data_IF_569659033724
#
_entry.id   IF_569659033724
#
_cell.length_a   1.000
_cell.length_b   1.000
_cell.length_c   1.000
_cell.angle_alpha   90.00
_cell.angle_beta   90.00
_cell.angle_gamma   90.00
#
_symmetry.space_group_name_H-M   'P 1'
#
loop_
_entity.id
_entity.type
_entity.pdbx_description
1 polymer ?
#
# COMPACT_ATOMS: atom_id res chain seq x y z
N UNK A 1 -54.77 -25.10 2.58
CA UNK A 1 -53.50 -25.08 3.62
C UNK A 1 -52.06 -25.59 2.98
N UNK A 2 -52.04 -24.94 1.57
CA UNK A 2 -51.33 -25.54 0.30
C UNK A 2 -50.23 -23.88 0.53
N UNK A 3 -50.43 -22.88 0.84
CA UNK A 3 -49.63 -21.97 0.58
C UNK A 3 -48.62 -21.25 1.71
N UNK A 4 -48.48 -21.54 2.97
CA UNK A 4 -47.46 -22.22 4.12
C UNK A 4 -46.51 -22.75 3.73
N UNK A 5 -46.20 -23.57 2.75
CA UNK A 5 -44.60 -24.31 2.45
C UNK A 5 -44.17 -23.96 1.43
N UNK A 6 -44.38 -23.10 0.48
CA UNK A 6 -43.49 -22.32 -0.01
C UNK A 6 -42.68 -20.81 0.08
N UNK A 7 -43.65 -20.59 0.98
CA UNK A 7 -42.95 -19.03 1.91
C UNK A 7 -41.90 -19.26 2.31
N UNK A 8 -41.65 -20.74 3.25
CA UNK A 8 -40.52 -21.07 4.24
C UNK A 8 -39.56 -21.90 3.06
N UNK A 9 -39.21 -22.34 1.75
CA UNK A 9 -38.26 -22.57 1.05
C UNK A 9 -37.71 -21.26 0.26
N UNK A 10 -38.57 -20.42 0.09
CA UNK A 10 -38.10 -19.19 -0.40
C UNK A 10 -37.34 -18.28 0.64
N UNK A 11 -37.83 -18.31 1.56
CA UNK A 11 -36.87 -17.92 2.61
C UNK A 11 -35.52 -18.55 3.15
N UNK A 12 -35.74 -19.82 2.93
CA UNK A 12 -34.83 -20.93 3.04
C UNK A 12 -33.35 -20.68 1.87
N UNK A 13 -34.23 -20.61 0.21
CA UNK A 13 -33.14 -20.23 -0.53
C UNK A 13 -32.42 -19.16 -0.17
N UNK A 14 -33.37 -17.74 0.27
CA UNK A 14 -32.48 -16.55 0.23
C UNK A 14 -31.67 -16.88 1.78
N UNK A 15 -31.80 -17.23 2.72
CA UNK A 15 -30.69 -17.36 3.99
C UNK A 15 -29.60 -18.33 3.21
N UNK A 16 -29.66 -19.19 2.59
CA UNK A 16 -28.63 -20.12 1.86
C UNK A 16 -27.78 -19.70 1.26
N UNK A 17 -28.38 -18.57 0.22
CA UNK A 17 -27.88 -17.14 -0.43
C UNK A 17 -26.84 -16.44 0.37
N UNK A 18 -26.99 -16.19 1.60
CA UNK A 18 -26.05 -15.05 2.40
C UNK A 18 -24.78 -15.91 2.67
N UNK A 19 -24.39 -16.79 2.56
CA UNK A 19 -23.40 -17.66 2.40
C UNK A 19 -23.06 -17.93 1.34
N UNK A 20 -23.58 -17.42 0.19
CA UNK A 20 -22.99 -18.28 -1.46
C UNK A 20 -21.11 -17.16 -1.33
N UNK A 21 -20.08 -18.52 -1.69
CA UNK A 21 -19.35 -18.57 -2.53
C UNK A 21 -19.74 -17.84 -3.62
N UNK A 22 -19.51 -16.80 -3.78
CA UNK A 22 -20.02 -16.19 -5.17
C UNK A 22 -18.85 -16.78 -6.45
N UNK A 23 -19.48 -17.66 -7.60
CA UNK A 23 -18.12 -17.89 -8.40
C UNK A 23 -18.43 -17.24 -9.19
N UNK A 24 -18.66 -15.47 -9.39
CA UNK A 24 -18.21 -14.11 -9.88
C UNK A 24 -17.89 -13.53 -8.78
N UNK A 25 -16.52 -12.35 -9.35
CA UNK A 25 -16.89 -11.52 -8.58
C UNK A 25 -17.74 -10.42 -8.65
N UNK A 26 -18.55 -9.64 -7.55
CA UNK A 26 -19.56 -8.94 -7.35
C UNK A 26 -18.83 -7.65 -6.64
N UNK A 27 -18.95 -6.18 -7.61
CA UNK A 27 -18.92 -5.23 -7.13
C UNK A 27 -19.80 -5.08 -5.66
N UNK A 28 -19.17 -4.41 -4.77
CA UNK A 28 -20.07 -4.45 -3.48
C UNK A 28 -20.78 -2.41 -3.77
N UNK A 29 -20.51 -2.22 -4.71
CA UNK A 29 -20.88 -0.45 -4.80
C UNK A 29 -21.43 -0.53 -5.99
N UNK A 30 -22.31 1.11 -6.13
CA UNK A 30 -22.76 1.32 -7.24
C UNK A 30 -21.57 2.65 -7.88
N UNK A 31 -21.40 2.63 -8.68
CA UNK A 31 -20.86 3.78 -9.78
C UNK A 31 -21.87 4.87 -9.95
N UNK A 32 -21.96 5.99 -9.50
CA UNK A 32 -22.82 7.09 -9.69
C UNK A 32 -21.90 8.48 -10.65
N UNK A 33 -20.74 8.35 -10.94
CA UNK A 33 -19.81 9.15 -11.70
C UNK A 33 -19.60 8.69 -13.02
N UNK A 34 -19.46 8.56 -13.73
CA UNK A 34 -19.40 8.16 -15.22
C UNK A 34 -18.49 8.97 -15.86
N UNK A 35 -16.90 8.61 -16.23
CA UNK A 35 -16.24 9.65 -17.56
C UNK A 35 -15.60 8.56 -18.40
N UNK A 36 -15.77 8.98 -19.60
CA UNK A 36 -15.53 8.77 -21.09
C UNK A 36 -13.43 8.01 -20.62
N UNK A 37 -13.49 7.16 -21.48
CA UNK A 37 -12.16 6.36 -21.50
C UNK A 37 -11.25 7.00 -22.54
N UNK A 38 -10.10 7.68 -22.48
CA UNK A 38 -9.49 7.95 -23.71
C UNK A 38 -9.40 6.40 -24.78
N UNK A 39 -9.46 6.57 -25.91
CA UNK A 39 -9.43 5.46 -26.91
C UNK A 39 -8.21 6.50 -27.58
N UNK A 40 -6.84 5.50 -27.65
CA UNK A 40 -5.72 5.90 -28.40
C UNK A 40 -5.47 4.95 -29.63
N UNK A 41 -4.67 5.39 -31.03
CA UNK A 41 -4.39 4.49 -31.52
C UNK A 41 -3.23 3.83 -31.62
N UNK A 42 -2.34 2.83 -32.17
CA UNK A 42 -1.09 2.62 -31.37
C UNK A 42 -0.12 3.31 -32.12
N UNK A 43 -0.04 4.11 -33.33
CA UNK A 43 0.47 5.09 -34.03
C UNK A 43 0.65 6.76 -33.12
N UNK A 44 -0.43 6.35 -32.06
CA UNK A 44 -0.31 7.79 -31.23
C UNK A 44 0.15 7.59 -30.67
N UNK A 45 0.19 6.09 -29.84
CA UNK A 45 1.25 5.84 -28.77
C UNK A 45 2.29 5.73 -28.56
N UNK A 46 2.79 4.93 -30.29
CA UNK A 46 4.07 5.14 -30.71
C UNK A 46 4.65 6.65 -30.46
N UNK A 47 3.71 7.82 -30.75
CA UNK A 47 4.53 9.20 -30.72
C UNK A 47 4.36 9.42 -29.44
N UNK A 48 3.19 9.47 -28.51
CA UNK A 48 3.36 9.71 -26.81
C UNK A 48 4.46 8.96 -26.36
N UNK A 49 5.03 7.96 -26.81
CA UNK A 49 6.30 7.12 -25.77
C UNK A 49 7.29 7.87 -26.51
N UNK A 50 7.43 8.11 -27.65
CA UNK A 50 8.95 8.99 -28.36
C UNK A 50 8.79 10.37 -27.76
N UNK A 51 8.06 10.76 -27.52
CA UNK A 51 8.25 12.19 -26.79
C UNK A 51 8.44 12.37 -25.17
N UNK A 52 8.50 11.39 -24.73
CA UNK A 52 8.48 11.29 -23.49
C UNK A 52 9.79 10.45 -23.09
N UNK A 53 10.52 9.75 -24.36
CA UNK A 53 11.28 9.25 -24.06
C UNK A 53 11.51 7.60 -23.56
N UNK A 54 10.63 7.37 -23.98
CA UNK A 54 10.00 5.68 -23.01
C UNK A 54 9.63 6.28 -21.44
N UNK A 55 9.61 7.08 -20.81
CA UNK A 55 9.03 7.28 -19.88
C UNK A 55 7.58 7.45 -19.60
N UNK A 56 6.82 6.45 -18.74
CA UNK A 56 5.44 6.19 -19.10
C UNK A 56 4.53 6.98 -18.16
N UNK A 57 5.70 7.59 -17.00
CA UNK A 57 5.19 9.16 -16.09
C UNK A 57 4.87 10.23 -16.57
N UNK A 58 5.86 10.79 -18.01
CA UNK A 58 5.41 12.20 -18.63
C UNK A 58 4.27 11.32 -19.21
N UNK A 59 3.92 10.43 -19.59
CA UNK A 59 2.05 10.47 -20.46
C UNK A 59 0.93 11.19 -19.85
N UNK A 60 0.52 12.20 -20.49
CA UNK A 60 -1.08 12.86 -20.24
C UNK A 60 -2.26 11.54 -19.98
N UNK A 61 -2.56 12.25 -18.84
CA UNK A 61 -4.03 11.54 -18.78
C UNK A 61 -4.77 10.88 -20.03
N UNK A 62 -5.01 12.05 -20.70
CA UNK A 62 -6.01 11.57 -21.68
C UNK A 62 -5.05 10.88 -22.95
N UNK A 63 -3.88 10.42 -22.76
CA UNK A 63 -3.35 9.62 -23.35
C UNK A 63 -2.75 7.83 -22.91
N UNK A 64 -3.57 7.86 -22.04
CA UNK A 64 -3.91 6.62 -21.31
C UNK A 64 -5.25 6.17 -21.31
N UNK A 65 -5.33 4.72 -21.80
CA UNK A 65 -6.48 3.79 -22.13
C UNK A 65 -7.04 3.59 -20.86
N UNK A 66 -5.59 3.04 -19.87
CA UNK A 66 -6.11 1.85 -18.61
C UNK A 66 -4.87 2.12 -17.90
N UNK A 67 -5.11 3.18 -16.88
CA UNK A 67 -4.21 3.53 -15.87
C UNK A 67 -4.20 2.73 -14.77
N UNK A 68 -3.10 1.39 -14.39
CA UNK A 68 -2.54 0.86 -13.68
C UNK A 68 -1.66 1.20 -12.94
N UNK A 69 -1.10 2.38 -12.87
CA UNK A 69 0.21 2.89 -12.28
C UNK A 69 0.46 2.82 -10.83
N UNK A 70 -0.73 3.46 -10.31
CA UNK A 70 -0.95 3.50 -8.61
C UNK A 70 -2.40 3.31 -8.50
N UNK A 71 -2.20 3.01 -6.75
CA UNK A 71 -3.23 3.00 -6.15
C UNK A 71 -3.46 3.67 -5.06
N UNK A 72 -2.47 4.81 -5.58
CA UNK A 72 -2.59 6.17 -4.35
C UNK A 72 -3.41 7.45 -4.99
N UNK A 73 -4.24 7.62 -4.56
CA UNK A 73 -4.60 9.13 -4.59
C UNK A 73 -5.99 8.82 -5.98
N UNK A 74 -6.21 7.50 -6.51
CA UNK A 74 -6.38 7.35 -7.54
C UNK A 74 -7.86 6.85 -7.63
N UNK A 75 -8.24 6.84 -6.47
CA UNK A 75 -9.59 5.84 -6.35
C UNK A 75 -11.07 6.90 -6.15
N UNK A 76 -12.20 6.02 -6.15
CA UNK A 76 -13.25 6.71 -6.24
C UNK A 76 -13.49 7.06 -4.83
N UNK A 77 -14.36 8.20 -4.23
CA UNK A 77 -14.81 8.52 -3.22
C UNK A 77 -16.09 8.20 -2.86
N UNK A 78 -17.05 7.51 -1.68
CA UNK A 78 -18.20 7.09 -1.54
C UNK A 78 -18.83 7.86 -1.48
N UNK A 79 -20.43 8.29 -1.45
CA UNK A 79 -21.28 9.37 -1.21
C UNK A 79 -21.12 10.30 -0.16
N UNK A 80 -20.65 9.33 1.12
CA UNK A 80 -20.45 9.82 2.53
C UNK A 80 -19.18 10.31 2.51
N UNK A 81 -18.25 10.33 1.79
CA UNK A 81 -17.00 10.92 1.78
C UNK A 81 -17.02 12.20 0.44
N UNK A 82 -17.97 12.09 -0.38
CA UNK A 82 -18.43 13.84 -0.78
C UNK A 82 -19.11 14.67 0.09
N UNK A 83 -20.36 13.52 0.54
CA UNK A 83 -21.26 14.68 1.79
C UNK A 83 -20.16 14.95 3.19
N UNK A 84 -18.91 14.54 3.91
CA UNK A 84 -17.88 14.75 4.26
C UNK A 84 -17.38 15.82 4.21
N UNK A 85 -16.95 15.88 2.76
CA UNK A 85 -15.84 16.73 2.23
C UNK A 85 -17.73 18.43 2.25
N UNK A 86 -18.40 18.15 1.65
CA UNK A 86 -19.56 19.58 1.90
C UNK A 86 -19.55 19.70 3.08
N UNK A 87 -19.66 19.09 4.27
CA UNK A 87 -19.76 19.08 5.73
C UNK A 87 -18.08 19.74 6.02
N UNK A 88 -16.93 19.56 6.07
CA UNK A 88 -15.61 19.64 5.93
C UNK A 88 -15.76 21.54 6.45
N UNK A 89 -15.24 22.45 7.90
CA UNK A 89 -14.98 23.42 8.02
C UNK A 89 -13.36 24.01 8.04
N UNK A 90 -13.33 25.29 7.31
CA UNK A 90 -11.86 25.41 6.84
C UNK A 90 -11.33 26.88 8.39
N UNK A 91 -11.91 25.79 9.24
CA UNK A 91 -11.02 26.94 10.43
C UNK A 91 -9.68 26.34 10.59
N UNK A 92 -8.31 27.54 10.87
CA UNK A 92 -7.19 27.45 10.26
C UNK A 92 -6.80 26.30 12.19
N UNK A 93 -7.21 26.40 13.31
CA UNK A 93 -7.11 25.35 14.33
C UNK A 93 -7.73 25.05 14.79
N UNK A 94 -7.58 23.83 15.17
CA UNK A 94 -8.48 22.45 15.93
C UNK A 94 -10.46 23.12 15.27
N UNK A 95 -10.01 22.85 13.88
CA UNK A 95 -11.64 22.81 13.16
C UNK A 95 -12.49 21.46 13.91
N UNK A 96 -13.86 21.62 13.61
CA UNK A 96 -14.89 20.30 13.58
C UNK A 96 -14.10 19.17 12.89
N UNK A 97 -13.69 19.29 11.69
CA UNK A 97 -12.80 18.14 10.70
C UNK A 97 -11.90 17.43 11.31
N UNK A 98 -10.72 18.66 11.94
CA UNK A 98 -10.09 18.01 12.60
C UNK A 98 -10.18 16.86 13.95
N UNK A 99 -11.28 18.13 14.51
CA UNK A 99 -11.76 17.01 16.16
C UNK A 99 -12.12 15.76 15.56
N UNK A 100 -13.02 15.30 14.44
CA UNK A 100 -13.33 14.17 13.85
C UNK A 100 -12.42 13.43 13.30
N UNK A 101 -11.37 13.85 12.56
CA UNK A 101 -10.35 13.05 12.24
C UNK A 101 -9.76 12.72 13.09
N UNK A 102 -9.15 13.08 14.22
CA UNK A 102 -8.30 12.39 15.30
C UNK A 102 -8.98 11.69 15.79
N UNK A 103 -10.36 11.97 16.57
CA UNK A 103 -11.03 10.64 16.80
C UNK A 103 -11.63 9.36 16.20
N UNK A 104 -11.26 9.70 14.97
CA UNK A 104 -11.11 8.09 14.31
C UNK A 104 -10.11 7.64 14.27
N UNK A 105 -8.95 8.29 13.83
CA UNK A 105 -7.41 8.08 13.71
C UNK A 105 -7.09 7.26 15.31
N UNK A 106 -7.64 7.42 16.40
CA UNK A 106 -6.97 7.23 17.91
C UNK A 106 -8.55 6.56 17.95
N UNK A 107 -9.28 6.09 17.36
CA UNK A 107 -9.86 4.87 18.00
C UNK A 107 -9.22 3.17 16.78
N UNK A 108 -9.05 3.62 16.07
CA UNK A 108 -8.38 2.66 15.05
C UNK A 108 -6.75 2.67 15.55
N UNK A 109 -6.04 3.31 15.80
CA UNK A 109 -4.87 3.23 16.39
C UNK A 109 -4.21 2.99 17.54
N UNK A 110 -4.94 3.71 18.47
CA UNK A 110 -4.55 4.26 19.67
C UNK A 110 -3.35 4.57 19.88
N UNK A 111 -3.10 5.44 19.35
CA UNK A 111 -1.83 6.45 19.27
C UNK A 111 -2.05 7.48 20.46
N UNK A 112 -1.46 7.90 21.20
CA UNK A 112 -1.37 9.15 21.72
C UNK A 112 -0.95 10.68 20.78
N UNK A 113 -0.53 10.92 20.18
CA UNK A 113 -0.20 11.65 19.27
C UNK A 113 -0.79 11.65 17.72
N UNK A 114 -1.26 12.89 17.01
CA UNK A 114 -1.60 11.92 15.74
C UNK A 114 -1.85 13.32 15.44
N UNK A 115 -0.23 13.27 13.78
CA UNK A 115 0.13 14.28 13.07
C UNK A 115 -0.48 14.63 11.79
N UNK A 116 -1.58 15.10 11.03
CA UNK A 116 -1.57 14.77 9.89
C UNK A 116 -0.43 15.68 9.19
N UNK A 117 -0.35 15.13 7.41
CA UNK A 117 0.64 16.09 6.46
C UNK A 117 -0.41 15.64 5.03
N UNK A 118 0.03 16.54 4.77
CA UNK A 118 -0.34 16.38 2.89
C UNK A 118 -0.49 15.40 2.61
N UNK A 119 0.51 14.27 2.56
CA UNK A 119 0.65 12.83 2.20
C UNK A 119 1.50 12.34 2.84
N UNK A 120 1.83 10.61 2.39
CA UNK A 120 2.68 10.08 3.59
C UNK A 120 4.05 10.17 3.14
N UNK A 121 4.68 10.56 2.29
CA UNK A 121 6.03 10.96 2.23
C UNK A 121 6.51 11.95 2.68
N UNK A 122 5.37 13.53 3.27
CA UNK A 122 5.61 14.05 4.19
C UNK A 122 5.76 13.65 5.61
N UNK A 123 5.25 12.62 6.00
CA UNK A 123 5.48 11.87 7.11
C UNK A 123 6.77 11.14 7.18
N UNK A 124 7.22 10.48 6.21
CA UNK A 124 8.68 9.51 6.18
C UNK A 124 9.56 10.97 6.46
N UNK A 125 9.33 11.68 5.55
CA UNK A 125 10.72 12.97 5.82
C UNK A 125 10.63 13.38 7.18
N UNK A 126 9.42 14.05 7.89
CA UNK A 126 9.16 14.46 9.00
C UNK A 126 10.02 13.05 9.78
N UNK A 127 9.65 12.14 9.51
CA UNK A 127 10.08 10.76 10.79
C UNK A 127 11.88 10.30 10.56
N UNK A 128 12.09 11.04 9.55
CA UNK A 128 13.60 10.24 9.21
C UNK A 128 14.15 11.69 9.36
N UNK A 129 13.70 12.93 9.27
CA UNK A 129 14.17 14.16 10.22
C UNK A 129 14.64 13.55 11.85
N UNK A 130 13.56 13.43 12.41
CA UNK A 130 13.72 13.08 13.80
C UNK A 130 14.38 11.86 14.45
N UNK A 131 14.27 11.08 14.03
CA UNK A 131 14.37 9.65 14.44
C UNK A 131 15.94 9.42 14.04
N UNK A 132 16.14 9.66 12.78
CA UNK A 132 17.90 9.32 11.86
C UNK A 132 18.87 10.10 11.69
N UNK A 133 19.98 9.73 12.37
CA UNK A 133 21.14 10.46 12.12
C UNK A 133 22.12 9.69 11.17
N UNK A 134 22.93 10.60 10.77
CA UNK A 134 24.10 10.09 9.91
C UNK A 134 24.94 8.82 10.00
N UNK A 135 25.19 7.76 9.51
CA UNK A 135 25.56 6.17 9.95
C UNK A 135 24.55 5.37 10.42
N UNK A 136 23.00 5.88 10.93
CA UNK A 136 22.21 4.84 11.25
C UNK A 136 21.68 3.57 10.72
N UNK A 137 21.41 2.43 11.25
CA UNK A 137 21.02 1.58 9.90
C UNK A 137 19.49 1.47 10.37
N UNK A 138 18.88 1.43 9.19
CA UNK A 138 17.35 0.83 9.47
C UNK A 138 17.07 -0.12 8.93
N UNK A 139 16.94 -1.62 10.14
CA UNK A 139 16.01 -2.34 9.24
C UNK A 139 14.86 -2.33 9.51
N UNK A 140 14.40 -2.99 8.04
CA UNK A 140 12.77 -3.52 7.60
C UNK A 140 12.35 -4.68 7.19
N UNK A 141 11.55 -5.05 6.99
CA UNK A 141 10.83 -6.17 5.80
C UNK A 141 11.46 -5.55 4.01
N UNK A 142 10.79 -4.87 4.03
CA UNK A 142 11.17 -3.70 2.70
C UNK A 142 10.74 -2.56 2.59
N UNK A 143 11.51 -1.66 2.43
CA UNK A 143 11.39 -0.45 2.36
C UNK A 143 11.02 -0.25 0.86
N UNK A 144 9.90 0.78 0.94
CA UNK A 144 9.45 1.75 0.07
C UNK A 144 10.26 2.76 -0.85
N UNK A 145 10.02 3.20 -2.06
CA UNK A 145 10.87 4.19 -2.62
C UNK A 145 11.20 5.13 -2.10
N UNK A 146 10.13 5.84 -1.35
CA UNK A 146 10.59 7.53 -0.86
C UNK A 146 10.94 6.86 0.83
N UNK A 147 10.07 5.94 1.54
CA UNK A 147 11.02 6.07 2.25
C UNK A 147 12.14 5.50 2.61
N UNK A 148 12.92 4.67 1.88
CA UNK A 148 14.59 4.61 1.29
C UNK A 148 15.41 5.94 1.18
N UNK A 149 14.90 6.62 0.01
CA UNK A 149 15.41 7.65 -0.07
C UNK A 149 15.28 8.65 0.61
N UNK A 150 14.18 8.66 2.20
CA UNK A 150 14.09 9.73 2.98
C UNK A 150 15.80 8.99 3.70
N UNK A 151 15.39 7.89 4.02
CA UNK A 151 17.13 7.30 4.96
C UNK A 151 17.87 7.81 4.33
N UNK A 152 17.97 7.28 2.98
CA UNK A 152 19.30 7.79 2.33
C UNK A 152 19.61 8.91 2.36
N UNK A 153 18.76 10.21 2.24
CA UNK A 153 19.11 11.59 2.16
C UNK A 153 19.29 11.71 3.65
N UNK A 154 19.04 11.53 4.75
CA UNK A 154 19.47 11.64 6.17
C UNK A 154 20.94 10.25 6.48
N UNK A 155 21.51 10.58 5.49
CA UNK A 155 23.10 9.28 5.48
C UNK A 155 23.07 7.83 6.34
N UNK A 156 21.58 7.64 6.06
CA UNK A 156 21.76 6.53 6.97
C UNK A 156 21.22 4.85 5.96
N UNK A 157 21.50 4.13 6.45
CA UNK A 157 21.80 2.57 5.29
C UNK A 157 20.31 1.50 6.00
N UNK A 158 19.68 1.95 5.08
CA UNK A 158 18.07 0.76 5.08
C UNK A 158 18.82 -0.25 4.47
N UNK A 159 18.02 -1.33 5.72
CA UNK A 159 18.64 -2.48 5.17
C UNK A 159 17.03 -3.43 5.02
N UNK A 160 17.35 -4.33 3.95
CA UNK A 160 15.81 -5.03 3.84
C UNK A 160 15.98 -6.31 3.99
N UNK A 161 15.43 -6.88 5.06
CA UNK A 161 15.12 -8.23 5.95
C UNK A 161 14.19 -8.93 5.57
N UNK A 162 13.73 -8.97 4.52
CA UNK A 162 12.64 -10.12 4.05
C UNK A 162 13.24 -11.48 4.23
N UNK A 163 11.91 -12.04 5.04
CA UNK A 163 11.88 -13.63 4.75
C UNK A 163 12.37 -14.15 3.50
N UNK A 164 12.81 -15.30 3.94
CA UNK A 164 13.33 -16.35 2.64
C UNK A 164 12.13 -16.58 1.83
N UNK A 165 11.21 -17.06 2.05
CA UNK A 165 9.73 -17.35 1.22
C UNK A 165 9.25 -15.90 0.25
N UNK A 166 9.85 -14.86 1.31
CA UNK A 166 9.37 -13.85 0.31
C UNK A 166 10.49 -13.22 -1.11
N UNK A 167 11.63 -13.87 -0.87
CA UNK A 167 12.47 -13.85 -1.93
C UNK A 167 12.38 -14.93 -3.05
N UNK A 168 11.59 -15.32 -2.98
CA UNK A 168 11.13 -16.43 -3.92
C UNK A 168 9.64 -16.03 -4.23
N UNK A 169 9.85 -15.71 -5.89
CA UNK A 169 8.45 -15.04 -6.67
C UNK A 169 7.30 -16.00 -6.77
N UNK A 170 8.17 -17.09 -6.93
CA UNK A 170 6.49 -18.63 -6.50
C UNK A 170 6.00 -19.05 -5.71
N UNK A 171 7.08 -19.02 -4.30
CA UNK A 171 6.72 -19.47 -3.28
C UNK A 171 4.85 -19.23 -3.28
N UNK A 172 4.57 -20.44 -2.54
CA UNK A 172 2.92 -20.18 -2.21
C UNK A 172 2.47 -19.63 -1.05
N UNK A 173 4.00 -19.17 -0.01
CA UNK A 173 3.61 -18.86 1.45
C UNK A 173 2.54 -17.87 2.06
N UNK A 174 1.97 -17.41 2.79
CA UNK A 174 0.92 -17.19 3.00
C UNK A 174 0.99 -15.75 3.27
N UNK A 175 2.21 -15.56 3.77
CA UNK A 175 2.79 -14.47 4.75
C UNK A 175 4.34 -14.16 3.85
N UNK A 176 4.20 -13.78 2.69
CA UNK A 176 6.03 -13.28 1.92
C UNK A 176 6.58 -12.16 2.38
N UNK A 177 4.97 -11.12 3.00
CA UNK A 177 5.94 -10.10 3.42
C UNK A 177 6.37 -10.12 4.91
N UNK A 178 6.60 -11.01 5.32
CA UNK A 178 7.80 -11.07 6.79
C UNK A 178 8.74 -11.09 7.18
N UNK A 179 9.12 -10.28 8.31
CA UNK A 179 10.47 -10.23 8.01
C UNK A 179 11.40 -11.26 8.81
N UNK A 180 12.47 -11.78 8.28
CA UNK A 180 13.46 -12.70 8.79
C UNK A 180 13.83 -12.28 9.75
N UNK A 181 13.07 -13.06 11.16
CA UNK A 181 13.71 -13.01 12.84
C UNK A 181 14.81 -13.16 13.01
N UNK A 182 15.43 -14.27 12.39
CA UNK A 182 17.16 -14.59 12.56
C UNK A 182 18.10 -13.61 12.41
N UNK A 183 17.93 -13.22 10.77
CA UNK A 183 18.97 -11.80 10.40
C UNK A 183 18.13 -10.38 11.17
N UNK A 184 17.42 -10.24 11.74
CA UNK A 184 16.92 -9.12 12.62
C UNK A 184 17.45 -9.26 13.55
N UNK A 185 17.36 -10.38 14.62
CA UNK A 185 18.28 -10.55 15.55
C UNK A 185 19.25 -10.72 15.73
N UNK A 186 20.31 -11.35 14.84
CA UNK A 186 21.31 -11.32 14.86
C UNK A 186 22.07 -9.71 14.28
N UNK A 187 21.07 -8.60 13.56
CA UNK A 187 21.86 -7.15 13.40
C UNK A 187 21.36 -6.59 14.68
N UNK A 188 20.56 -6.63 15.56
CA UNK A 188 20.04 -6.04 16.97
C UNK A 188 20.80 -6.27 18.01
N UNK A 189 21.61 -8.01 18.00
CA UNK A 189 22.84 -8.55 18.44
C UNK A 189 23.83 -8.20 18.51
N UNK A 190 24.36 -7.31 17.27
CA UNK A 190 25.85 -7.35 16.56
C UNK A 190 26.22 -5.93 17.30
N UNK A 191 27.14 -5.22 16.73
CA UNK A 191 27.87 -4.16 17.33
C UNK A 191 27.00 -3.16 16.83
N UNK A 192 26.81 -3.35 15.44
CA UNK A 192 25.81 -2.43 14.61
C UNK A 192 24.46 -2.13 15.02
N UNK A 193 23.76 -3.10 15.82
CA UNK A 193 22.92 -3.02 16.48
C UNK A 193 22.72 -1.68 17.51
N UNK A 194 23.80 -0.96 17.72
CA UNK A 194 23.94 0.22 19.04
C UNK A 194 23.60 1.49 17.84
N UNK A 195 23.18 1.38 16.04
CA UNK A 195 23.46 1.95 15.41
C UNK A 195 21.72 1.92 14.79
N UNK A 196 21.03 0.98 15.35
CA UNK A 196 19.97 0.78 15.38
C UNK A 196 18.81 1.85 15.98
N UNK A 197 18.23 3.19 15.23
CA UNK A 197 17.01 3.76 16.15
C UNK A 197 15.74 2.77 16.30
N UNK A 198 15.55 2.46 15.14
CA UNK A 198 13.55 1.80 15.20
C UNK A 198 14.53 0.40 14.15
N UNK A 199 12.80 -0.29 14.45
CA UNK A 199 12.95 -1.46 13.22
C UNK A 199 11.52 -1.00 12.79
N UNK A 200 11.71 -0.86 11.04
CA UNK A 200 10.49 0.02 10.06
C UNK A 200 9.71 -1.86 9.91
N UNK A 201 8.19 -1.77 9.99
CA UNK A 201 7.21 -3.00 9.22
C UNK A 201 6.79 -2.55 8.16
N UNK A 202 6.91 -2.67 7.03
CA UNK A 202 5.78 -2.09 5.61
C UNK A 202 4.61 -3.39 5.84
N UNK A 203 3.28 -2.32 5.81
CA UNK A 203 2.05 -3.71 5.44
C UNK A 203 1.34 -2.95 4.64
N UNK A 204 0.72 -3.89 3.81
CA UNK A 204 1.24 -4.84 3.24
C UNK A 204 2.82 -4.31 2.79
N UNK A 205 3.30 -5.42 2.13
CA UNK A 205 4.54 -4.83 1.54
C UNK A 205 4.84 -4.64 0.28
N UNK A 206 5.01 -3.86 -0.05
CA UNK A 206 4.77 -3.31 -1.43
C UNK A 206 5.67 -3.51 -2.29
N UNK A 207 6.75 -3.39 -2.44
CA UNK A 207 8.53 -3.70 -3.36
C UNK A 207 8.38 -5.40 -3.09
N UNK A 208 8.00 -5.87 -2.23
CA UNK A 208 7.92 -7.82 -2.35
C UNK A 208 6.41 -8.35 -2.39
N UNK A 209 6.02 -7.59 -3.99
CA UNK A 209 4.62 -8.21 -4.44
C UNK A 209 3.27 -7.87 -4.02
N UNK A 210 3.70 -6.79 -3.16
CA UNK A 210 2.41 -6.49 -2.26
C UNK A 210 1.66 -7.41 -1.24
N UNK A 211 2.73 -8.83 -0.91
CA UNK A 211 2.89 -8.93 0.22
C UNK A 211 2.24 -8.75 1.90
N UNK A 212 1.49 -9.87 2.33
CA UNK A 212 0.84 -9.62 3.81
C UNK A 212 2.16 -10.16 4.75
N UNK A 213 1.77 -9.42 5.77
CA UNK A 213 2.69 -9.94 7.08
C UNK A 213 1.90 -10.48 8.23
N UNK A 214 2.14 -11.55 8.75
CA UNK A 214 1.70 -12.11 10.28
C UNK A 214 1.57 -11.76 11.61
N UNK A 215 0.54 -11.44 12.16
CA UNK A 215 0.53 -11.14 12.99
C UNK A 215 1.55 -11.81 14.40
N UNK A 216 1.49 -12.86 14.18
CA UNK A 216 2.71 -13.97 14.38
C UNK A 216 4.02 -13.06 14.46
N UNK A 217 4.27 -13.06 13.11
CA UNK A 217 5.71 -11.95 12.68
C UNK A 217 5.83 -10.48 13.43
N UNK A 218 4.36 -9.77 13.17
CA UNK A 218 4.31 -8.22 14.02
C UNK A 218 4.89 -8.89 15.55
N UNK A 219 4.03 -9.64 16.19
CA UNK A 219 4.78 -9.79 17.78
C UNK A 219 5.89 -10.60 17.87
N UNK A 220 6.26 -11.26 17.23
CA UNK A 220 8.09 -11.38 17.36
C UNK A 220 8.96 -10.38 17.32
N UNK A 221 8.39 -9.61 16.15
CA UNK A 221 9.55 -8.03 16.30
C UNK A 221 8.94 -6.93 17.00
N UNK A 222 8.34 -7.09 17.80
CA UNK A 222 7.52 -6.18 19.26
C UNK A 222 8.56 -6.86 20.09
N UNK A 223 8.55 -8.35 20.40
CA UNK A 223 9.47 -8.94 21.46
C UNK A 223 10.69 -8.69 21.54
N UNK A 224 11.49 -9.02 20.06
CA UNK A 224 12.73 -8.27 19.38
C UNK A 224 13.11 -6.56 20.15
N UNK A 225 12.52 -6.40 18.91
CA UNK A 225 12.36 -4.72 19.90
C UNK A 225 12.27 -4.22 21.27
N UNK A 226 11.37 -5.26 22.21
CA UNK A 226 11.75 -4.84 23.09
C UNK A 226 13.04 -5.02 24.32
N UNK A 227 13.54 -6.51 23.97
CA UNK A 227 14.47 -7.19 24.22
C UNK A 227 15.77 -6.14 24.01
N UNK A 228 15.95 -5.79 22.65
CA UNK A 228 16.82 -4.88 22.62
C UNK A 228 16.97 -3.42 22.45
N UNK A 229 15.95 -2.81 23.18
CA UNK A 229 15.10 -1.43 23.42
C UNK A 229 15.45 -0.56 22.34
N UNK A 230 14.43 -0.91 21.44
CA UNK A 230 14.57 -0.71 19.94
C UNK A 230 13.09 -0.06 20.20
N UNK A 231 12.70 1.13 19.19
CA UNK A 231 11.66 1.57 18.91
C UNK A 231 10.91 0.32 17.84
N UNK A 232 9.55 0.54 17.65
CA UNK A 232 9.07 -0.77 16.66
C UNK A 232 7.93 0.68 15.95
N UNK A 233 8.54 0.71 14.50
CA UNK A 233 7.32 1.95 13.71
C UNK A 233 6.66 0.55 13.07
N UNK A 234 5.68 0.98 11.86
CA UNK A 234 5.11 0.96 10.93
C UNK A 234 4.58 1.60 9.69
N UNK A 235 4.80 1.66 8.72
CA UNK A 235 4.64 1.98 7.12
C UNK A 235 3.12 1.26 7.08
N UNK A 236 1.44 1.68 7.57
CA UNK A 236 1.12 0.83 7.43
C UNK A 236 0.15 1.36 6.44
N UNK A 237 0.60 2.29 5.20
CA UNK A 237 -0.45 2.22 4.18
C UNK A 237 -1.01 1.30 3.79
N UNK A 238 -1.32 -0.06 3.90
CA UNK A 238 -2.40 -0.50 3.48
C UNK A 238 -2.47 -1.80 4.51
N UNK A 239 -2.87 -1.37 5.90
CA UNK A 239 -2.68 -2.06 7.00
C UNK A 239 -4.67 -2.63 7.29
N UNK A 240 -5.57 -2.43 6.41
CA UNK A 240 -6.68 -3.24 6.06
C UNK A 240 -6.41 -4.07 5.07
N UNK A 241 -5.77 -3.89 4.06
CA UNK A 241 -5.64 -5.05 3.31
C UNK A 241 -4.70 -5.76 4.47
N UNK A 242 -3.59 -5.87 4.87
CA UNK A 242 -2.65 -6.50 5.72
C UNK A 242 -3.69 -7.31 6.65
N UNK A 243 -4.58 -6.66 7.38
CA UNK A 243 -5.16 -6.97 8.50
C UNK A 243 -6.67 -8.23 7.70
N UNK A 244 -6.95 -7.85 6.28
CA UNK A 244 -7.65 -8.97 5.58
C UNK A 244 -7.36 -10.20 5.34
N UNK A 245 -5.63 -10.15 5.28
CA UNK A 245 -5.07 -11.55 4.52
C UNK A 245 -4.61 -12.48 5.99
N UNK A 246 -4.67 -11.16 6.72
CA UNK A 246 -4.53 -12.07 8.35
C UNK A 246 -5.81 -12.93 9.04
N UNK A 247 -6.71 -11.91 8.64
CA UNK A 247 -8.22 -12.80 9.03
C UNK A 247 -8.60 -13.92 8.39
N UNK A 248 -8.03 -14.25 7.14
CA UNK A 248 -8.22 -15.23 5.97
C UNK A 248 -7.42 -16.24 6.09
N UNK A 249 -6.03 -16.15 6.48
CA UNK A 249 -4.97 -17.17 6.36
C UNK A 249 -3.71 -17.36 7.83
N UNK A 250 -4.23 -16.27 9.03
CA UNK A 250 -3.73 -16.82 10.22
C UNK A 250 -5.08 -17.69 11.12
N UNK A 251 -4.87 -18.88 11.59
CA UNK A 251 -6.20 -19.44 12.06
C UNK A 251 -6.48 -19.09 13.38
N UNK A 252 -5.40 -18.57 14.32
CA UNK A 252 -5.87 -17.64 15.53
C UNK A 252 -6.73 -16.39 14.90
N UNK A 253 -6.63 -16.07 13.96
CA UNK A 253 -7.55 -14.82 13.75
C UNK A 253 -8.43 -15.11 12.66
N UNK A 254 -9.21 -16.10 12.27
CA UNK A 254 -9.94 -16.34 11.66
C UNK A 254 -11.71 -16.12 12.57
N UNK A 255 -12.36 -15.45 11.70
CA UNK A 255 -13.45 -14.98 12.29
C UNK A 255 -13.66 -13.59 12.96
N UNK A 256 -12.20 -13.24 13.43
CA UNK A 256 -12.41 -11.80 14.06
C UNK A 256 -12.47 -10.52 13.31
N UNK A 257 -13.40 -9.57 13.56
CA UNK A 257 -13.45 -8.86 12.39
C UNK A 257 -12.00 -7.82 12.09
N UNK A 258 -11.97 -7.32 10.73
CA UNK A 258 -10.36 -6.82 10.08
C UNK A 258 -10.34 -5.48 10.54
N UNK A 259 -10.95 -5.00 11.31
CA UNK A 259 -10.92 -3.52 12.05
C UNK A 259 -10.12 -4.15 13.70
N UNK A 260 -10.33 -5.12 14.18
CA UNK A 260 -10.00 -5.44 15.47
C UNK A 260 -8.81 -5.93 15.18
N UNK A 261 -8.40 -6.70 14.14
CA UNK A 261 -7.03 -6.85 13.49
C UNK A 261 -5.97 -5.92 13.21
N UNK A 262 -6.49 -4.96 12.32
CA UNK A 262 -5.93 -4.24 12.42
C UNK A 262 -5.38 -3.05 13.67
N UNK A 263 -6.45 -2.97 14.76
CA UNK A 263 -6.28 -2.06 15.97
C UNK A 263 -5.48 -3.00 16.87
N UNK A 264 -5.30 -4.30 16.82
CA UNK A 264 -4.06 -4.81 17.28
C UNK A 264 -2.78 -4.74 16.83
N UNK A 265 -2.61 -5.25 15.02
CA UNK A 265 -1.29 -4.45 14.94
C UNK A 265 -0.89 -3.26 15.24
N UNK A 266 -1.41 -2.30 15.25
CA UNK A 266 -1.32 -0.92 15.40
C UNK A 266 -0.62 -0.67 16.89
N UNK A 267 -1.49 -1.62 18.18
CA UNK A 267 -0.92 -1.36 19.32
C UNK A 267 0.28 -2.17 19.88
N UNK A 268 0.54 -2.87 18.67
CA UNK A 268 2.24 -3.34 18.99
C UNK A 268 3.68 -2.64 18.58
N UNK A 269 3.15 -1.69 18.00
CA UNK A 269 4.28 -0.65 17.34
C UNK A 269 3.97 0.71 18.56
N UNK A 270 5.17 1.77 18.35
CA UNK A 270 5.20 2.73 19.18
C UNK A 270 4.68 4.09 18.27
N UNK A 271 4.51 3.55 16.67
CA UNK A 271 4.10 4.65 15.53
C UNK A 271 4.13 4.21 14.54
N UNK A 272 3.46 5.21 13.91
CA UNK A 272 3.23 4.65 12.44
C UNK A 272 3.21 5.73 11.25
N UNK A 273 3.88 5.49 10.16
CA UNK A 273 2.98 6.73 8.97
C UNK A 273 2.42 5.46 8.13
N UNK A 274 1.15 6.62 7.48
CA UNK A 274 0.41 6.15 6.97
C UNK A 274 0.01 7.61 5.51
N UNK A 275 0.36 6.99 4.41
CA UNK A 275 -0.11 7.50 3.36
C UNK A 275 -1.90 7.00 3.08
N UNK A 276 -2.72 8.20 3.51
CA UNK A 276 -3.83 8.25 3.29
C UNK A 276 -4.89 8.07 2.10
N UNK A 277 -4.08 8.45 1.12
CA UNK A 277 -4.33 8.18 -0.46
C UNK A 277 -3.68 6.91 -0.95
N UNK A 278 -4.38 5.72 0.32
CA UNK A 278 -4.25 4.42 0.14
C UNK A 278 -5.35 3.36 0.67
N UNK A 279 -5.33 3.47 2.48
CA UNK A 279 -6.48 2.75 2.70
C UNK A 279 -7.01 3.84 3.20
N UNK A 280 -6.92 5.44 3.65
CA UNK A 280 -8.00 6.71 4.00
C UNK A 280 -9.12 6.72 2.70
N UNK A 281 -8.64 6.02 1.43
CA UNK A 281 -9.64 6.44 0.33
C UNK A 281 -9.33 8.02 -0.08
N UNK A 282 -8.46 8.41 0.30
CA UNK A 282 -7.84 9.96 -0.10
C UNK A 282 -7.68 10.57 -1.74
N UNK A 283 -7.98 11.52 -1.80
CA UNK A 283 -7.12 11.87 -2.78
C UNK A 283 -5.34 12.85 -2.62
N UNK A 284 -5.67 12.87 -1.51
CA UNK A 284 -4.89 13.82 -0.54
C UNK A 284 -5.06 13.40 0.58
N UNK A 285 -3.08 13.47 1.31
CA UNK A 285 -3.54 13.20 3.00
C UNK A 285 -2.12 12.19 3.23
N UNK A 286 -2.00 12.34 4.64
CA UNK A 286 -0.70 11.32 4.98
C UNK A 286 -1.25 11.58 6.81
N UNK A 287 -0.69 10.58 7.37
CA UNK A 287 -0.49 10.53 9.12
C UNK A 287 0.53 9.86 9.49
N UNK A 288 1.22 10.70 10.36
CA UNK A 288 2.48 10.30 11.05
C UNK A 288 1.52 10.47 13.03
N UNK A 289 1.86 8.74 13.22
CA UNK A 289 1.07 8.74 14.94
C UNK A 289 1.83 7.94 15.43
N UNK A 290 2.50 8.83 16.90
CA UNK A 290 3.82 8.13 17.68
C UNK A 290 2.86 8.22 19.24
N UNK A 291 3.60 7.86 20.01
CA UNK A 291 3.25 7.30 21.27
C UNK A 291 4.25 8.25 22.36
N UNK A 292 5.68 8.29 21.88
CA UNK A 292 6.68 9.56 22.48
C UNK A 292 6.25 10.89 22.49
N UNK A 293 6.21 11.63 23.32
CA UNK A 293 5.97 12.99 23.94
C UNK A 293 6.76 13.96 22.86
N UNK A 294 8.43 13.85 22.82
CA UNK A 294 9.22 14.19 22.79
C UNK A 294 9.84 14.10 20.97
N UNK A 295 9.09 13.06 20.32
CA UNK A 295 9.70 12.63 19.40
C UNK A 295 7.67 13.51 18.55
N UNK A 296 6.92 13.49 19.18
CA UNK A 296 5.43 13.86 18.76
C UNK A 296 5.59 15.51 18.34
N UNK A 297 6.60 16.11 19.53
CA UNK A 297 6.94 17.49 19.64
C UNK A 297 7.61 18.39 18.63
N UNK A 298 8.94 17.00 18.71
CA UNK A 298 9.87 17.49 17.37
C UNK A 298 8.83 17.68 15.96
N UNK A 299 8.28 16.46 16.32
CA UNK A 299 7.68 16.43 14.59
C UNK A 299 6.55 17.62 13.97
N UNK A 300 5.96 18.04 15.40
CA UNK A 300 4.98 19.05 14.78
C UNK A 300 5.88 20.44 14.86
N UNK A 301 6.93 20.53 15.48
CA UNK A 301 7.24 21.91 15.24
C UNK A 301 8.45 21.78 13.53
N UNK A 302 8.74 20.63 12.93
CA UNK A 302 9.06 20.18 12.09
C UNK A 302 8.09 20.84 11.31
N UNK A 303 6.79 19.55 10.76
CA UNK A 303 5.47 20.21 10.30
C UNK A 303 5.07 21.79 10.44
N UNK A 304 5.27 22.28 11.45
CA UNK A 304 4.88 23.73 11.18
C UNK A 304 5.96 24.59 10.05
N UNK A 305 7.25 24.04 10.04
CA UNK A 305 8.24 24.65 9.02
C UNK A 305 7.65 23.94 7.62
N UNK A 306 7.64 22.77 7.27
CA UNK A 306 6.99 22.00 6.30
C UNK A 306 5.81 21.97 5.83
N UNK A 307 4.56 21.81 5.86
CA UNK A 307 4.04 21.46 6.09
C UNK A 307 2.25 22.33 6.62
N UNK A 308 2.51 22.75 7.49
CA UNK A 308 1.32 23.44 8.14
C UNK A 308 0.98 23.33 9.54
N UNK A 309 -0.22 23.96 10.20
CA UNK A 309 -0.24 23.73 11.74
C UNK A 309 -0.64 22.39 12.07
N UNK A 310 -0.39 21.70 13.14
CA UNK A 310 -0.45 20.34 13.82
C UNK A 310 -2.15 20.18 13.78
N UNK A 311 -2.90 20.65 13.48
CA UNK A 311 -4.31 20.33 13.34
C UNK A 311 -4.86 20.47 11.86
N UNK A 312 -3.97 20.47 10.97
CA UNK A 312 -4.26 20.33 9.55
C UNK A 312 -2.98 20.13 8.62
N UNK A 313 -1.77 20.10 9.31
CA UNK A 313 -0.97 19.73 8.27
C UNK A 313 -1.03 19.64 6.94
N UNK A 314 -1.36 21.35 6.50
CA UNK A 314 -1.23 20.81 5.00
C UNK A 314 -2.17 20.43 4.34
N UNK A 315 -3.52 20.20 5.07
CA UNK A 315 -4.75 19.75 4.24
C UNK A 315 -5.75 20.93 5.14
N UNK A 316 -7.08 20.70 3.66
CA UNK A 316 -8.01 21.45 4.23
C UNK A 316 -8.69 20.97 4.82
N UNK A 317 -9.79 21.50 5.93
CA UNK A 317 -10.55 20.63 7.04
C UNK A 317 -11.45 19.61 5.75
N UNK A 318 -12.12 19.69 4.66
CA UNK A 318 -12.65 19.02 3.60
C UNK A 318 -12.45 17.31 3.56
N UNK A 319 -10.55 17.85 3.80
CA UNK A 319 -10.01 16.71 3.02
C UNK A 319 -9.73 15.92 4.41
N UNK A 320 -9.60 16.59 5.61
CA UNK A 320 -9.87 15.82 7.09
C UNK A 320 -10.74 15.10 7.13
N UNK A 321 -11.76 15.73 7.26
CA UNK A 321 -13.65 14.71 7.19
C UNK A 321 -13.67 14.00 6.39
N UNK A 322 -13.32 14.29 5.00
CA UNK A 322 -13.25 12.93 3.45
C UNK A 322 -12.66 11.94 4.34
N UNK A 323 -11.30 12.03 4.92
CA UNK A 323 -10.54 11.00 5.42
C UNK A 323 -10.46 10.55 6.27
N UNK A 324 -11.91 11.24 7.46
CA UNK A 324 -12.11 10.73 8.69
C UNK A 324 -12.84 9.42 8.62
N UNK A 325 -13.78 9.79 7.10
CA UNK A 325 -15.01 8.94 6.72
C UNK A 325 -14.07 7.68 5.62
N UNK A 326 -13.50 7.54 5.10
CA UNK A 326 -12.35 6.83 4.15
C UNK A 326 -12.39 6.07 5.43
N UNK A 327 -11.36 6.11 6.89
CA UNK A 327 -11.25 5.31 7.50
C UNK A 327 -12.01 4.66 8.02
N UNK A 328 -13.09 5.05 8.16
CA UNK A 328 -14.45 4.36 8.52
C UNK A 328 -14.70 2.94 7.53
N UNK A 329 -14.57 3.20 6.63
CA UNK A 329 -15.06 2.88 5.67
C UNK A 329 -13.97 1.49 4.92
N UNK A 330 -12.46 2.05 5.06
CA UNK A 330 -11.75 1.01 4.52
C UNK A 330 -11.91 -0.70 4.69
N UNK A 331 -12.29 -0.87 6.11
CA UNK A 331 -12.34 -2.00 7.05
C UNK A 331 -13.29 -2.76 6.79
N UNK A 332 -14.37 -2.01 5.75
CA UNK A 332 -15.82 -3.25 5.31
C UNK A 332 -15.12 -4.46 4.47
N UNK A 333 -15.61 -5.50 5.14
CA UNK A 333 -15.06 -6.82 4.44
C UNK A 333 -15.46 -7.34 3.32
N UNK A 334 -16.73 -6.42 2.87
CA UNK A 334 -17.25 -7.10 1.43
C UNK A 334 -16.49 -6.25 0.42
N UNK A 335 -15.84 -5.06 0.59
CA UNK A 335 -15.34 -4.20 0.05
C UNK A 335 -13.52 -5.26 -0.21
N UNK A 336 -13.05 -5.45 1.33
CA UNK A 336 -12.18 -5.90 0.74
C UNK A 336 -11.84 -7.05 0.38
N UNK A 337 -12.75 -7.64 0.56
CA UNK A 337 -13.45 -9.26 -0.28
C UNK A 337 -12.84 -9.35 -1.73
N UNK A 338 -13.63 -8.21 -2.27
CA UNK A 338 -13.91 -7.67 -3.83
C UNK A 338 -12.75 -7.21 -3.87
N UNK A 339 -12.41 -6.74 -3.47
CA UNK A 339 -10.55 -6.29 -3.14
C UNK A 339 -9.16 -7.17 -3.88
N UNK A 340 -9.58 -8.08 -2.76
CA UNK A 340 -8.54 -9.40 -2.87
C UNK A 340 -8.29 -10.19 -4.04
N UNK A 341 -10.12 -10.34 -4.45
CA UNK A 341 -10.53 -11.34 -4.91
C UNK A 341 -10.39 -10.65 -6.60
N UNK A 342 -10.43 -9.20 -7.02
CA UNK A 342 -10.23 -8.81 -7.98
C UNK A 342 -8.90 -9.07 -8.40
N UNK A 343 -7.52 -8.64 -7.63
CA UNK A 343 -6.50 -9.19 -7.99
C UNK A 343 -6.38 -10.18 -8.29
N UNK A 344 -6.98 -11.36 -7.18
CA UNK A 344 -6.54 -13.05 -7.52
C UNK A 344 -7.36 -13.44 -9.28
N UNK A 345 -8.29 -12.54 -9.20
CA UNK A 345 -8.77 -13.43 -10.59
C UNK A 345 -8.03 -12.28 -11.58
N UNK A 346 -7.19 -11.07 -11.49
CA UNK A 346 -6.43 -10.78 -12.69
C UNK A 346 -4.87 -12.17 -12.76
N UNK A 347 -4.57 -12.69 -11.67
CA UNK A 347 -3.12 -13.08 -11.36
C UNK A 347 -3.72 -14.61 -12.08
N UNK A 348 -5.12 -15.14 -12.17
CA UNK A 348 -5.84 -16.65 -12.55
C UNK A 348 -5.35 -16.16 -13.81
N UNK A 349 -6.10 -15.63 -14.77
CA UNK A 349 -5.81 -14.65 -16.00
C UNK A 349 -4.63 -14.52 -16.40
N UNK A 350 -3.61 -13.93 -15.43
CA UNK A 350 -2.02 -13.73 -16.28
C UNK A 350 -1.53 -15.21 -16.15
N UNK A 351 -1.90 -15.84 -15.26
CA UNK A 351 -1.40 -17.13 -15.24
C UNK A 351 -1.74 -18.28 -16.69
N UNK A 352 -2.78 -17.90 -17.02
CA UNK A 352 -3.94 -19.11 -17.95
C UNK A 352 -3.98 -18.54 -19.31
N UNK A 353 -2.95 -17.52 -19.48
CA UNK A 353 -1.84 -17.07 -20.59
C UNK A 353 -0.56 -17.01 -20.27
N UNK A 354 0.07 -17.77 -19.27
CA UNK A 354 1.36 -18.11 -19.35
C UNK A 354 2.35 -17.16 -18.90
N UNK A 355 1.63 -16.17 -18.20
CA UNK A 355 2.65 -14.87 -17.86
C UNK A 355 3.58 -15.23 -16.22
N UNK A 356 4.21 -15.17 -16.49
CA UNK A 356 5.04 -15.18 -14.70
C UNK A 356 4.65 -14.12 -13.98
N UNK A 357 3.78 -14.53 -13.18
CA UNK A 357 3.79 -13.61 -11.57
C UNK A 357 4.35 -13.61 -10.51
N UNK A 358 4.21 -13.14 -9.51
CA UNK A 358 4.41 -13.18 -7.94
C UNK A 358 3.00 -13.84 -7.45
N UNK A 359 3.66 -14.89 -6.86
CA UNK A 359 2.76 -15.71 -6.34
C UNK A 359 2.65 -16.34 -4.80
N UNK A 360 1.38 -16.18 -4.07
CA UNK A 360 0.33 -16.11 -4.39
C UNK A 360 -0.07 -14.48 -4.41
N UNK A 361 -1.33 -13.88 -5.57
CA UNK A 361 -1.40 -12.32 -5.73
C UNK A 361 -1.10 -11.82 -4.40
N UNK A 362 -0.97 -10.42 -4.81
CA UNK A 362 -0.98 -9.52 -3.31
C UNK A 362 -1.62 -9.06 -3.01
N UNK A 363 -2.36 -7.82 -2.42
CA UNK A 363 -3.59 -7.28 -1.87
C UNK A 363 -3.91 -6.14 -3.17
N UNK A 364 -2.98 -5.77 -4.02
CA UNK A 364 -3.01 -4.11 -4.14
C UNK A 364 -3.05 -4.09 -6.01
N UNK A 365 -1.74 -4.97 -5.98
CA UNK A 365 -1.36 -4.80 -7.57
C UNK A 365 -0.65 -6.44 -7.75
N UNK A 366 -1.31 -6.73 -9.26
CA UNK A 366 -0.14 -7.66 -10.05
C UNK A 366 1.16 -7.45 -10.17
N UNK A 367 1.99 -8.34 -10.18
CA UNK A 367 3.47 -8.36 -10.26
C UNK A 367 3.74 -9.35 -11.31
N UNK A 368 4.52 -8.37 -12.10
CA UNK A 368 4.44 -9.58 -13.40
C UNK A 368 6.33 -9.71 -13.35
N UNK A 369 6.89 -11.09 -13.19
CA UNK A 369 8.18 -11.86 -13.31
C UNK A 369 8.77 -11.21 -14.70
N UNK A 370 9.29 -10.17 -14.81
CA UNK A 370 10.14 -9.80 -16.27
C UNK A 370 11.35 -10.42 -16.45
N UNK A 371 12.13 -10.63 -15.34
CA UNK A 371 13.38 -11.20 -15.74
C UNK A 371 12.35 -12.76 -16.17
N UNK A 372 11.22 -13.92 -15.61
CA UNK A 372 11.47 -14.97 -16.45
C UNK A 372 10.71 -14.64 -17.47
N UNK A 373 10.14 -13.83 -17.32
CA UNK A 373 9.13 -13.13 -19.00
C UNK A 373 10.03 -13.15 -20.17
N UNK A 374 11.25 -12.04 -19.90
CA UNK A 374 12.30 -12.07 -21.08
C UNK A 374 13.39 -12.17 -20.66
N UNK A 375 14.30 -13.44 -20.22
CA UNK A 375 14.61 -13.92 -19.77
C UNK A 375 16.76 -13.89 -20.66
N UNK A 376 16.03 -13.28 -22.14
CA UNK A 376 17.76 -12.75 -22.90
C UNK A 376 17.53 -11.54 -22.54
N UNK A 377 16.98 -10.72 -22.16
CA UNK A 377 16.88 -9.21 -21.66
C UNK A 377 17.80 -9.74 -19.85
N UNK A 378 19.00 -8.96 -19.92
CA UNK A 378 19.60 -8.51 -18.92
C UNK A 378 18.90 -7.63 -18.00
N UNK A 379 19.30 -7.32 -16.58
CA UNK A 379 18.73 -6.77 -15.77
C UNK A 379 19.49 -5.23 -15.86
N UNK A 380 20.41 -4.85 -16.76
CA UNK A 380 20.83 -3.66 -17.11
C UNK A 380 20.30 -2.82 -18.52
N UNK A 381 19.79 -3.46 -19.29
CA UNK A 381 18.77 -3.36 -20.10
C UNK A 381 17.89 -3.42 -19.84
N UNK A 382 17.05 -3.16 -18.64
CA UNK A 382 15.79 -3.16 -17.86
C UNK A 382 14.84 -3.85 -18.35
N UNK A 383 14.56 -5.29 -18.55
CA UNK A 383 13.34 -6.00 -19.02
C UNK A 383 12.07 -5.48 -18.10
N UNK A 384 11.85 -4.95 -16.71
CA UNK A 384 10.72 -4.57 -16.83
C UNK A 384 10.00 -3.29 -17.45
N UNK A 385 11.09 -2.30 -17.85
CA UNK A 385 11.13 -1.21 -18.67
C UNK A 385 10.01 -1.93 -20.03
N UNK A 386 11.10 -2.58 -20.49
CA UNK A 386 10.51 -3.31 -21.96
C UNK A 386 9.07 -3.47 -21.57
N UNK A 387 8.42 -4.02 -20.46
CA UNK A 387 7.49 -5.01 -20.69
C UNK A 387 6.50 -3.49 -20.46
N UNK A 388 7.10 -2.80 -19.66
CA UNK A 388 5.83 -1.41 -19.07
C UNK A 388 5.75 -0.46 -20.70
N UNK A 389 6.62 -0.14 -21.87
CA UNK A 389 6.53 0.10 -22.41
C UNK A 389 5.58 -0.73 -23.48
N UNK A 390 5.88 -1.83 -23.55
CA UNK A 390 5.27 -2.60 -24.75
C UNK A 390 3.43 -2.70 -24.50
N UNK A 391 2.98 -3.04 -23.08
CA UNK A 391 2.13 -2.69 -22.58
C UNK A 391 1.04 -1.32 -22.96
N UNK A 392 1.74 -0.54 -22.92
CA UNK A 392 1.19 0.94 -23.67
C UNK A 392 1.14 0.90 -24.55
N UNK A 393 2.17 0.06 -25.61
CA UNK A 393 1.86 0.50 -26.90
C UNK A 393 1.00 -0.53 -27.46
N UNK A 394 0.59 -1.69 -27.26
CA UNK A 394 -0.22 -2.47 -27.47
C UNK A 394 -1.85 -2.21 -27.40
N UNK A 395 -1.94 -1.73 -25.35
CA UNK A 395 -3.33 -1.86 -25.06
C UNK A 395 -3.65 -0.58 -24.29
N UNK A 396 -2.46 0.76 -24.48
CA UNK A 396 -2.96 2.29 -23.69
C UNK A 396 -2.80 1.76 -22.64
N UNK A 397 -1.97 0.98 -22.05
CA UNK A 397 -2.22 0.16 -20.55
C UNK A 397 -0.92 1.15 -20.08
N UNK A 398 -0.96 1.83 -18.76
CA UNK A 398 0.09 2.51 -18.00
C UNK A 398 0.14 1.47 -16.81
N UNK A 399 1.70 1.21 -16.74
CA UNK A 399 2.28 0.50 -15.39
C UNK A 399 3.18 0.95 -15.04
N UNK A 400 4.09 0.21 -13.51
CA UNK A 400 5.14 1.14 -13.06
C UNK A 400 5.97 -0.30 -13.39
N UNK A 401 7.29 -0.28 -13.65
CA UNK A 401 8.72 -0.75 -13.27
C UNK A 401 8.93 -0.64 -11.99
N UNK A 402 9.28 -1.86 -11.53
CA UNK A 402 9.98 -2.16 -9.70
C UNK A 402 10.99 -2.96 -9.71
N UNK A 403 11.74 -2.97 -10.88
CA UNK A 403 12.85 -3.71 -11.32
C UNK A 403 14.45 -2.86 -10.89
N UNK A 404 15.32 -3.15 -11.82
CA UNK A 404 16.92 -2.56 -11.95
C UNK A 404 16.76 -0.79 -12.51
N UNK A 405 15.98 -0.61 -13.14
CA UNK A 405 15.57 0.59 -13.40
C UNK A 405 14.93 1.71 -12.66
N UNK A 406 14.30 1.36 -11.54
CA UNK A 406 14.10 2.39 -10.54
C UNK A 406 14.59 1.62 -9.04
N UNK A 407 15.17 0.75 -8.64
CA UNK A 407 15.90 0.32 -7.64
C UNK A 407 17.40 -0.33 -7.93
N UNK A 408 17.89 -0.30 -8.93
CA UNK A 408 19.63 -0.59 -9.34
C UNK A 408 20.08 0.60 -8.49
N UNK A 409 21.53 0.36 -8.46
CA UNK A 409 22.52 1.28 -7.95
C UNK A 409 23.15 1.72 -9.12
N UNK A 410 23.14 2.89 -9.30
CA UNK A 410 24.45 3.46 -10.00
C UNK A 410 25.59 3.70 -9.98
N UNK A 411 26.86 2.89 -10.63
CA UNK A 411 28.00 2.91 -10.54
C UNK A 411 28.46 4.66 -10.72
N UNK A 412 29.90 4.60 -10.48
CA UNK A 412 30.77 5.73 -10.65
C UNK A 412 30.28 6.43 -12.13
N UNK A 413 30.17 5.63 -12.99
CA UNK A 413 29.78 5.94 -14.51
C UNK A 413 28.35 6.49 -14.78
N UNK A 414 27.27 6.11 -13.52
CA UNK A 414 25.83 6.97 -14.10
C UNK A 414 25.04 5.60 -14.02
N UNK A 415 25.81 4.20 -14.47
CA UNK A 415 24.85 2.85 -15.40
C UNK A 415 24.48 2.44 -13.74
N UNK A 416 23.31 1.04 -13.94
CA UNK A 416 23.25 0.82 -12.65
C UNK A 416 24.12 -0.89 -12.61
N UNK A 417 25.16 -0.64 -11.89
CA UNK A 417 25.92 -1.18 -11.77
C UNK A 417 25.57 -2.89 -10.77
N UNK A 418 24.72 -2.07 -9.90
CA UNK A 418 24.21 -3.58 -9.24
C UNK A 418 22.64 -3.62 -9.18
N UNK A 419 22.38 -4.29 -9.80
CA UNK A 419 20.68 -4.83 -10.26
C UNK A 419 20.07 -5.05 -9.04
N UNK A 420 18.85 -4.63 -9.29
CA UNK A 420 17.79 -4.97 -8.04
C UNK A 420 17.32 -6.68 -7.65
N UNK A 421 16.87 -6.56 -6.70
CA UNK A 421 16.36 -8.10 -5.84
C UNK A 421 15.75 -8.82 -7.42
N UNK A 422 14.87 -8.34 -7.69
CA UNK A 422 13.49 -8.47 -8.92
C UNK A 422 13.50 -7.29 -10.11
N UNK A 423 12.77 -8.02 -10.61
CA UNK A 423 12.84 -7.21 -12.21
C UNK A 423 11.43 -7.51 -12.21
N UNK A 424 10.52 -6.39 -11.83
CA UNK A 424 8.95 -6.65 -11.37
C UNK A 424 8.15 -5.47 -12.31
N UNK A 425 6.92 -5.92 -12.91
CA UNK A 425 6.05 -4.81 -13.39
C UNK A 425 5.20 -4.64 -12.52
N UNK A 426 4.57 -3.83 -12.04
CA UNK A 426 3.83 -3.61 -11.13
C UNK A 426 2.39 -3.32 -11.72
N UNK A 427 1.37 -4.05 -11.37
CA UNK A 427 -0.47 -3.51 -12.43
C UNK A 427 -1.46 -3.02 -10.90
N UNK A 428 -1.32 -1.89 -10.58
CA UNK A 428 -2.05 -1.55 -9.66
C UNK A 428 -3.28 -1.17 -9.74
N UNK A 429 -4.37 -1.69 -9.55
CA UNK A 429 -5.97 -1.96 -9.31
C UNK A 429 -5.98 -0.89 -8.50
N UNK A 430 -6.78 0.35 -9.27
CA UNK A 430 -7.52 1.59 -8.25
C UNK A 430 -8.31 0.75 -7.47
N UNK A 431 -8.54 1.99 -6.36
CA UNK A 431 -9.71 1.25 -5.64
C UNK A 431 -10.86 2.21 -5.82
N UNK A 432 -11.88 1.30 -5.93
CA UNK A 432 -13.54 1.31 -6.15
C UNK A 432 -13.27 1.85 -7.88
N UNK A 433 -12.77 1.54 -8.54
CA UNK A 433 -12.68 2.13 -9.76
C UNK A 433 -13.01 1.39 -10.95
N UNK A 434 -11.81 0.24 -10.85
CA UNK A 434 -11.43 -0.46 -11.82
C UNK A 434 -12.75 -1.96 -11.86
N UNK A 435 -13.68 -2.38 -12.76
CA UNK A 435 -14.38 -3.32 -12.56
C UNK A 435 -13.74 -4.28 -13.76
N UNK A 436 -14.26 -5.39 -12.92
CA UNK A 436 -14.00 -6.93 -13.51
C UNK A 436 -13.83 -6.97 -14.97
N UNK A 437 -14.56 -6.13 -15.42
CA UNK A 437 -14.54 -6.13 -17.63
C UNK A 437 -13.10 -5.74 -17.81
N UNK A 438 -12.15 -4.84 -17.02
CA UNK A 438 -11.31 -4.10 -17.72
C UNK A 438 -10.22 -5.18 -17.23
N UNK A 439 -10.32 -6.37 -16.56
CA UNK A 439 -9.42 -7.18 -16.37
C UNK A 439 -9.70 -8.08 -17.22
N UNK A 440 -10.66 -8.68 -17.85
CA UNK A 440 -11.00 -9.27 -19.14
C UNK A 440 -10.58 -9.00 -20.15
N UNK A 441 -10.03 -7.50 -20.48
CA UNK A 441 -9.92 -6.85 -22.19
C UNK A 441 -7.98 -7.75 -21.74
#
# INVERSE_FOLDING_TARGET
MEFSHKHNDIFKIISYNLCMDFETIIEPFKIKSVESLPITTPEERKEYLAREHSNVFGLKSQEVTIDLLTDSGTGSMSSEQWASLMRGDESYAGSKSWQRFEEVVRDLTGYKHIIPTHQGRASERILASICVKSGDIIPSNSHFDTTRANFEFAESTPIDLLCKEGLSLLDPSDFKGNVDLEKLEELLKSEDGSKVPFVLMTITNNTGGGQPVSMENLKAVKALCKKYKKMFLLDACRFAENAWFVSQREDSYKGKKVRDIAKEAFRLADGCSISLKKDGFGNIGGLLALNDDQLAEDAKNLLILTEGFPTYGGLAGRDLDALAQGLIEITDENYLQYRARSIAYLGEKAISYGLPIVQPAGGHALYIDAKTFLPDIPPHQYPGQAVVCELYLLGGIRTAELGTFAFGVAGENGENDTPATHELVRLCAQRRLIPKVIFDM
#
